data_IF_769880464860
#
_entry.id   IF_769880464860
#
_cell.length_a   1.000
_cell.length_b   1.000
_cell.length_c   1.000
_cell.angle_alpha   90.00
_cell.angle_beta   90.00
_cell.angle_gamma   90.00
#
_symmetry.space_group_name_H-M   'P 1'
#
loop_
_entity.id
_entity.type
_entity.pdbx_description
1 polymer ?
#
# COMPACT_ATOMS: atom_id res chain seq x y z
N UNK A 1 45.20 42.46 8.90
CA UNK A 1 44.38 41.45 9.99
C UNK A 1 42.80 41.03 9.43
N UNK A 2 43.27 39.83 9.94
CA UNK A 2 42.14 38.90 9.15
C UNK A 2 41.24 38.18 10.44
N UNK A 3 39.85 38.51 10.05
CA UNK A 3 39.33 38.42 11.47
C UNK A 3 38.60 37.26 10.41
N UNK A 4 38.87 36.08 11.71
CA UNK A 4 38.14 34.85 11.88
C UNK A 4 37.14 35.06 11.95
N UNK A 5 35.61 34.63 11.40
CA UNK A 5 34.54 34.36 11.20
C UNK A 5 34.45 32.81 11.78
N UNK A 6 34.20 32.10 13.20
CA UNK A 6 34.14 31.08 13.88
C UNK A 6 32.54 30.79 13.90
N UNK A 7 31.70 30.34 12.79
CA UNK A 7 30.63 30.02 13.07
C UNK A 7 30.42 28.59 13.84
N UNK A 8 30.19 28.85 15.31
CA UNK A 8 29.88 27.48 15.98
C UNK A 8 28.89 26.68 15.08
N UNK A 9 28.59 25.26 14.80
CA UNK A 9 27.69 24.63 14.61
C UNK A 9 26.76 24.73 15.12
N UNK A 10 25.35 25.21 15.09
CA UNK A 10 24.06 25.20 15.62
C UNK A 10 24.10 23.52 15.87
N UNK A 11 24.00 23.23 17.00
CA UNK A 11 23.72 21.94 17.70
C UNK A 11 22.01 22.07 17.69
N UNK A 12 21.57 21.20 16.35
CA UNK A 12 20.54 20.71 16.31
C UNK A 12 19.91 20.21 17.29
N UNK A 13 18.61 20.35 18.89
CA UNK A 13 18.53 19.70 18.74
C UNK A 13 18.16 17.92 18.26
N UNK A 14 18.10 16.96 19.20
CA UNK A 14 17.76 15.92 18.27
C UNK A 14 16.44 15.93 18.74
N UNK A 15 15.62 15.56 17.20
CA UNK A 15 14.65 15.28 16.90
C UNK A 15 13.90 13.88 18.02
N UNK A 16 12.96 13.98 18.43
CA UNK A 16 12.68 12.75 19.75
C UNK A 16 12.47 11.53 18.69
N UNK A 17 13.42 10.49 19.07
CA UNK A 17 13.79 9.59 18.94
C UNK A 17 12.69 8.78 18.25
N UNK A 18 11.73 8.25 16.97
CA UNK A 18 10.41 7.91 16.50
C UNK A 18 10.25 6.53 17.47
N UNK A 19 9.18 6.58 18.18
CA UNK A 19 8.85 5.19 18.69
C UNK A 19 7.70 4.98 18.77
N UNK A 20 7.14 3.70 18.82
CA UNK A 20 5.91 3.10 17.95
C UNK A 20 5.68 1.91 19.20
N UNK A 21 4.95 1.30 19.61
CA UNK A 21 4.58 0.18 20.44
C UNK A 21 4.44 -1.14 19.52
N UNK A 22 4.68 -2.55 19.39
CA UNK A 22 4.78 -3.08 18.38
C UNK A 22 3.01 -3.31 18.41
N UNK A 23 2.87 -3.82 17.08
CA UNK A 23 1.46 -3.86 16.33
C UNK A 23 1.15 -5.12 16.69
N UNK A 24 0.25 -5.44 18.03
CA UNK A 24 -0.27 -6.79 18.82
C UNK A 24 -1.37 -7.68 18.59
N UNK A 25 -2.38 -6.65 17.44
CA UNK A 25 -3.42 -7.22 16.94
C UNK A 25 -3.31 -8.29 15.73
N UNK A 26 -4.07 -9.61 15.99
CA UNK A 26 -4.23 -10.52 15.29
C UNK A 26 -4.63 -10.06 13.71
N UNK A 27 -3.62 -10.52 12.48
CA UNK A 27 -4.46 -10.09 11.20
C UNK A 27 -4.91 -11.29 10.69
N UNK A 28 -6.48 -11.39 10.67
CA UNK A 28 -7.06 -12.46 9.17
C UNK A 28 -7.31 -11.93 8.17
N UNK A 29 -7.16 -11.48 7.24
CA UNK A 29 -7.77 -10.91 5.92
C UNK A 29 -7.89 -12.60 5.23
N UNK A 30 -8.81 -12.06 4.66
CA UNK A 30 -9.22 -13.41 3.72
C UNK A 30 -8.67 -13.14 2.35
N UNK A 31 -8.61 -13.57 1.39
CA UNK A 31 -7.71 -14.17 0.27
C UNK A 31 -9.03 -13.82 -1.05
N UNK A 32 -9.64 -13.62 -0.89
CA UNK A 32 -11.38 -13.05 -1.91
C UNK A 32 -11.06 -11.88 -2.57
N UNK A 33 -10.49 -10.85 -2.25
CA UNK A 33 -10.05 -9.40 -2.78
C UNK A 33 -9.55 -10.05 -4.09
N UNK A 34 -10.82 -9.02 -5.09
CA UNK A 34 -10.18 -9.29 -6.51
C UNK A 34 -9.26 -8.77 -7.10
N UNK A 35 -7.95 -7.64 -6.07
CA UNK A 35 -6.83 -7.20 -6.43
C UNK A 35 -6.13 -8.69 -5.99
N UNK A 36 -6.36 -9.17 -5.15
CA UNK A 36 -5.27 -10.01 -4.01
C UNK A 36 -5.51 -11.31 -5.96
N UNK A 37 -6.71 -12.11 -6.10
CA UNK A 37 -7.10 -12.77 -6.93
C UNK A 37 -6.53 -12.58 -8.62
N UNK A 38 -5.99 -11.04 -9.14
CA UNK A 38 -5.94 -11.14 -10.43
C UNK A 38 -5.06 -11.88 -11.05
N UNK A 39 -4.15 -12.10 -10.23
CA UNK A 39 -3.14 -12.74 -10.34
C UNK A 39 -2.41 -14.45 -9.17
N UNK A 40 -1.79 -15.35 -9.83
CA UNK A 40 -1.12 -16.71 -8.92
C UNK A 40 0.51 -15.90 -8.30
N UNK A 41 0.97 -15.97 -7.06
CA UNK A 41 2.47 -15.65 -6.27
C UNK A 41 2.22 -16.21 -5.23
N UNK A 42 3.30 -17.12 -4.96
CA UNK A 42 3.10 -18.16 -3.90
C UNK A 42 3.40 -17.47 -2.58
N UNK A 43 3.87 -16.35 -2.67
CA UNK A 43 4.06 -15.68 -1.24
C UNK A 43 3.40 -14.34 -1.06
N UNK A 44 2.22 -14.48 -2.13
CA UNK A 44 1.66 -13.27 -1.89
C UNK A 44 1.14 -13.02 -0.68
N UNK A 45 1.00 -11.82 0.03
CA UNK A 45 0.33 -11.73 1.33
C UNK A 45 -0.98 -10.55 0.76
N UNK A 46 -1.98 -11.05 1.47
CA UNK A 46 -3.29 -9.97 0.81
C UNK A 46 -2.77 -8.27 1.42
N UNK A 47 -2.92 -7.25 0.52
CA UNK A 47 -3.08 -5.54 0.62
C UNK A 47 -3.52 -5.45 1.77
N UNK A 48 -4.35 -5.79 2.41
CA UNK A 48 -5.67 -5.03 3.52
C UNK A 48 -4.95 -5.96 4.73
N UNK A 49 -4.22 -6.99 4.80
CA UNK A 49 -3.21 -7.90 5.84
C UNK A 49 -1.64 -6.23 6.03
N UNK A 50 -1.43 -6.28 5.04
CA UNK A 50 -0.18 -5.39 5.05
C UNK A 50 -0.39 -3.81 5.61
N UNK A 51 -1.72 -3.40 5.05
CA UNK A 51 -2.53 -1.87 5.38
C UNK A 51 -2.37 -1.72 6.81
N UNK A 52 -2.64 -2.83 7.45
CA UNK A 52 -3.01 -2.61 8.82
C UNK A 52 -1.15 -2.42 10.31
N UNK A 53 -0.71 -3.04 9.44
CA UNK A 53 0.91 -2.93 9.77
C UNK A 53 1.30 -0.86 9.05
N UNK A 54 1.19 -0.54 7.81
CA UNK A 54 1.40 0.24 7.47
C UNK A 54 0.81 1.69 7.90
N UNK A 55 -0.80 1.52 8.39
CA UNK A 55 -1.34 2.42 9.27
C UNK A 55 -0.50 2.61 10.65
N UNK A 56 -0.45 1.50 11.00
CA UNK A 56 0.31 1.46 12.36
C UNK A 56 1.50 2.40 12.22
N UNK A 57 2.32 2.13 11.60
CA UNK A 57 4.00 2.20 11.43
C UNK A 57 3.86 3.77 11.02
N UNK A 58 3.03 4.60 10.15
CA UNK A 58 3.40 5.25 9.23
C UNK A 58 2.34 6.37 9.39
N UNK A 59 2.58 7.76 8.79
CA UNK A 59 1.95 8.42 8.36
C UNK A 59 1.68 8.80 6.80
N UNK A 60 0.91 9.74 6.24
CA UNK A 60 0.84 10.12 5.17
C UNK A 60 1.79 10.96 4.51
N UNK A 61 2.10 10.32 2.90
CA UNK A 61 3.75 10.62 2.50
C UNK A 61 4.44 10.01 2.85
N UNK A 62 5.03 9.34 4.16
CA UNK A 62 5.86 8.48 4.51
C UNK A 62 6.49 7.52 3.16
N UNK A 63 8.01 6.75 3.33
CA UNK A 63 7.79 6.21 2.77
C UNK A 63 8.70 4.11 3.31
N UNK A 64 7.83 3.50 2.83
CA UNK A 64 7.62 1.68 2.98
C UNK A 64 8.59 1.49 2.23
N UNK A 65 9.43 0.78 2.87
CA UNK A 65 10.83 0.09 1.89
C UNK A 65 10.23 -1.34 2.25
N UNK A 66 10.16 -2.11 1.13
CA UNK A 66 10.01 -3.56 0.67
C UNK A 66 11.25 -4.21 -0.18
N UNK A 67 12.24 -4.55 0.40
CA UNK A 67 13.00 -5.46 0.34
C UNK A 67 12.73 -7.12 -1.19
N UNK A 68 11.82 -7.57 -0.61
CA UNK A 68 11.53 -8.30 -1.33
C UNK A 68 9.74 -8.30 -1.32
N UNK A 69 9.30 -7.78 -2.15
CA UNK A 69 8.28 -7.24 -2.50
C UNK A 69 7.40 -8.00 -3.52
N UNK A 70 7.90 -9.11 -3.81
CA UNK A 70 7.15 -10.18 -4.63
C UNK A 70 6.60 -9.79 -5.98
N UNK A 71 5.46 -9.51 -5.58
CA UNK A 71 3.97 -8.84 -6.71
C UNK A 71 3.81 -7.48 -6.85
N UNK A 72 4.68 -6.83 -5.40
CA UNK A 72 4.16 -5.60 -4.96
C UNK A 72 2.69 -5.49 -4.19
N UNK A 73 2.19 -6.30 -3.66
CA UNK A 73 1.48 -5.93 -3.00
C UNK A 73 1.30 -4.71 -1.50
N UNK A 74 2.58 -4.97 -1.59
CA UNK A 74 3.00 -4.03 -0.35
C UNK A 74 3.00 -2.36 -0.97
N UNK A 75 3.43 -1.93 -1.88
CA UNK A 75 2.95 -0.84 -2.70
C UNK A 75 1.37 -0.93 -3.14
N UNK A 76 0.36 -2.11 -3.34
CA UNK A 76 -0.59 -1.33 -3.47
C UNK A 76 -1.41 -1.49 -1.95
N UNK A 77 -1.00 -1.87 -1.18
CA UNK A 77 -1.10 -1.62 0.44
C UNK A 77 -0.89 0.01 0.52
N UNK A 78 0.27 0.55 0.72
CA UNK A 78 0.37 1.99 0.93
C UNK A 78 -0.49 3.06 0.23
N UNK A 79 -0.74 2.83 -1.14
CA UNK A 79 -1.46 3.68 -1.90
C UNK A 79 -3.25 3.23 -1.18
N UNK A 80 -3.41 2.04 -1.10
CA UNK A 80 -4.70 2.18 -0.52
C UNK A 80 -5.29 2.52 1.06
N UNK A 81 -3.84 2.66 1.42
CA UNK A 81 -3.76 3.82 3.06
C UNK A 81 -4.49 5.08 2.61
N UNK A 82 -4.66 5.70 1.60
CA UNK A 82 -5.43 6.62 1.22
C UNK A 82 -6.73 6.61 0.60
N UNK A 83 -7.77 5.46 0.70
CA UNK A 83 -9.01 5.01 0.11
C UNK A 83 -9.28 4.31 1.58
N UNK A 84 -10.65 5.88 1.23
CA UNK A 84 -11.89 6.03 2.63
C UNK A 84 -12.68 4.63 2.49
N UNK A 85 -13.15 4.37 1.76
CA UNK A 85 -13.84 2.93 1.57
C UNK A 85 -12.96 1.66 2.07
N UNK A 86 -11.98 1.46 1.33
CA UNK A 86 -10.85 0.52 1.65
C UNK A 86 -10.51 0.14 2.92
N UNK A 87 -10.41 1.57 3.75
CA UNK A 87 -10.06 1.73 5.25
C UNK A 87 -10.93 1.46 6.20
N UNK A 88 -11.97 1.88 6.01
CA UNK A 88 -13.70 1.37 6.59
C UNK A 88 -13.38 -0.06 6.36
N UNK A 89 -13.26 -0.96 5.14
CA UNK A 89 -13.45 -2.22 5.27
C UNK A 89 -12.77 -2.97 5.89
N UNK A 90 -11.38 -2.20 6.89
CA UNK A 90 -10.56 -3.31 7.97
C UNK A 90 -11.18 -2.82 8.81
N UNK A 91 -12.01 -2.33 9.49
CA UNK A 91 -13.34 -2.14 10.57
C UNK A 91 -12.59 -0.76 11.31
N UNK A 92 -12.22 0.17 10.81
CA UNK A 92 -11.72 0.85 11.42
C UNK A 92 -12.74 2.04 10.78
N UNK A 93 -12.94 3.05 11.82
CA UNK A 93 -13.92 4.86 11.36
C UNK A 93 -13.02 5.59 10.81
N UNK A 94 -13.69 6.92 9.95
CA UNK A 94 -12.66 7.56 9.38
C UNK A 94 -13.68 9.07 9.28
N UNK A 95 -13.09 9.62 10.10
CA UNK A 95 -13.35 11.48 10.06
C UNK A 95 -13.38 11.92 9.19
N UNK A 96 -14.31 13.07 8.71
CA UNK A 96 -14.04 13.70 7.80
C UNK A 96 -13.19 15.32 7.68
N UNK A 97 -12.34 14.84 9.03
CA UNK A 97 -10.72 15.31 8.45
C UNK A 97 -9.26 14.56 8.09
N UNK A 98 -9.49 12.87 7.83
CA UNK A 98 -9.06 12.06 7.57
C UNK A 98 -8.29 11.48 8.93
N UNK A 99 -8.84 11.35 10.49
CA UNK A 99 -8.43 11.30 11.37
C UNK A 99 -9.32 9.67 11.49
N UNK A 100 -8.05 8.36 11.34
CA UNK A 100 -8.79 6.97 11.22
C UNK A 100 -8.76 6.55 12.63
N UNK A 101 -9.81 5.86 12.99
CA UNK A 101 -10.17 5.56 14.76
C UNK A 101 -10.24 4.29 14.49
N UNK A 102 -9.62 3.24 15.67
CA UNK A 102 -9.47 2.39 15.82
C UNK A 102 -10.55 1.77 17.05
N UNK A 103 -11.29 0.94 16.90
CA UNK A 103 -12.06 -0.16 18.60
C UNK A 103 -11.37 -0.36 19.39
N UNK A 104 -11.39 0.20 21.06
CA UNK A 104 -10.07 -0.29 21.82
C UNK A 104 -11.64 -0.94 22.88
N UNK A 105 -11.05 -1.79 23.89
CA UNK A 105 -11.62 -1.97 25.08
C UNK A 105 -11.14 -0.93 26.41
N UNK A 106 -11.54 -0.05 27.00
CA UNK A 106 -11.16 0.63 28.15
C UNK A 106 -11.03 -0.52 29.37
N UNK A 107 -10.51 0.12 30.45
CA UNK A 107 -10.63 -0.59 31.61
C UNK A 107 -11.37 -0.66 32.37
N UNK A 108 -12.79 -0.23 31.61
CA UNK A 108 -14.24 -0.73 32.09
C UNK A 108 -14.92 -2.21 31.34
N UNK A 109 -14.20 -2.31 30.20
CA UNK A 109 -14.70 -3.38 29.78
C UNK A 109 -15.28 -2.64 28.15
N UNK A 110 -15.24 -1.64 28.06
CA UNK A 110 -16.41 -0.74 27.17
C UNK A 110 -15.42 -0.39 25.80
N UNK A 111 -15.93 -0.73 24.65
CA UNK A 111 -15.67 -0.05 23.69
C UNK A 111 -15.69 1.32 23.42
N UNK A 112 -14.38 2.07 23.05
CA UNK A 112 -13.99 3.20 22.44
C UNK A 112 -13.69 3.56 21.29
N UNK A 113 -13.64 4.11 20.75
CA UNK A 113 -12.94 4.69 19.29
C UNK A 113 -11.74 5.96 20.01
N UNK A 114 -11.01 5.03 19.46
CA UNK A 114 -9.44 6.25 19.82
C UNK A 114 -8.96 6.51 18.46
N UNK A 115 -7.89 7.60 18.75
CA UNK A 115 -7.60 8.06 16.94
C UNK A 115 -6.11 7.15 16.98
N UNK A 116 -6.30 6.35 15.93
CA UNK A 116 -5.14 5.25 15.37
C UNK A 116 -4.21 6.04 14.27
N UNK A 117 -4.39 6.59 13.28
CA UNK A 117 -3.99 7.32 12.51
C UNK A 117 -4.62 8.14 11.21
N UNK A 118 -3.89 8.21 10.42
CA UNK A 118 -4.40 9.41 9.82
C UNK A 118 -4.60 8.87 7.57
N UNK A 119 -5.73 9.34 7.11
CA UNK A 119 -5.79 8.49 5.78
C UNK A 119 -5.00 9.34 5.18
N UNK A 120 -4.69 8.72 4.12
CA UNK A 120 -3.57 9.20 3.30
C UNK A 120 -2.85 8.35 2.58
N UNK A 121 -2.30 8.37 1.30
CA UNK A 121 -1.49 7.30 0.36
C UNK A 121 0.31 7.72 1.09
N UNK A 122 0.36 6.87 1.62
CA UNK A 122 2.18 5.88 1.39
C UNK A 122 2.82 6.06 0.10
N UNK A 123 3.91 6.21 0.54
CA UNK A 123 4.98 5.90 -1.35
C UNK A 123 5.96 4.55 -0.87
N UNK A 124 5.74 3.49 -1.72
CA UNK A 124 6.76 2.84 -1.46
C UNK A 124 7.84 2.46 -2.40
N UNK A 125 8.79 1.98 -1.56
CA UNK A 125 10.35 1.63 -3.06
C UNK A 125 10.01 0.12 -2.52
N UNK A 126 9.51 -0.73 -3.63
CA UNK A 126 9.82 -1.70 -4.16
C UNK A 126 10.95 -2.77 -4.21
N UNK A 127 11.91 -3.92 -3.94
CA UNK A 127 12.71 -4.63 -4.86
C UNK A 127 12.11 -5.85 -4.58
N UNK A 128 12.84 -6.78 -6.06
CA UNK A 128 13.04 -8.40 -5.37
C UNK A 128 13.95 -8.48 -6.59
N UNK A 129 14.80 -9.90 -6.16
CA UNK A 129 15.37 -10.72 -7.18
C UNK A 129 14.92 -10.85 -8.42
N UNK A 130 13.39 -11.91 -8.98
CA UNK A 130 13.08 -11.93 -10.19
C UNK A 130 12.56 -10.92 -10.85
N UNK A 131 12.56 -11.03 -12.31
CA UNK A 131 12.12 -9.73 -12.98
C UNK A 131 10.99 -10.25 -13.14
N UNK A 132 10.15 -11.05 -12.70
CA UNK A 132 8.98 -11.40 -13.19
C UNK A 132 7.88 -10.87 -11.90
N UNK A 133 8.43 -10.60 -10.94
CA UNK A 133 7.88 -10.30 -9.44
C UNK A 133 8.07 -8.71 -9.94
N UNK A 134 9.36 -8.37 -10.12
CA UNK A 134 9.03 -6.84 -10.40
C UNK A 134 8.37 -6.52 -11.52
N UNK A 135 8.32 -7.18 -13.00
CA UNK A 135 7.16 -6.68 -14.04
C UNK A 135 5.97 -7.01 -13.62
N UNK A 136 5.88 -8.30 -12.57
CA UNK A 136 4.16 -7.94 -11.89
C UNK A 136 4.28 -6.54 -10.74
N UNK A 137 4.72 -6.60 -10.04
CA UNK A 137 4.81 -5.28 -9.20
C UNK A 137 4.58 -3.44 -9.69
N UNK A 138 5.89 -3.37 -10.98
CA UNK A 138 5.64 -2.34 -11.70
C UNK A 138 4.08 -1.63 -12.31
N UNK A 139 3.35 -3.08 -12.91
CA UNK A 139 2.09 -3.08 -13.66
C UNK A 139 1.09 -3.14 -12.51
N UNK A 140 0.71 -3.89 -11.34
CA UNK A 140 0.50 -3.39 -10.21
C UNK A 140 0.15 -2.27 -9.50
N UNK A 141 0.96 -1.09 -9.49
CA UNK A 141 1.44 -0.17 -8.64
C UNK A 141 1.52 1.24 -10.10
N UNK A 142 1.63 0.73 -10.98
CA UNK A 142 1.67 1.99 -12.30
C UNK A 142 0.68 2.60 -12.48
N UNK A 143 -0.05 4.03 -12.66
CA UNK A 143 -1.32 4.27 -13.28
C UNK A 143 -1.63 4.08 -14.56
N UNK A 144 -2.71 3.38 -15.04
CA UNK A 144 -2.67 2.97 -16.24
C UNK A 144 -4.29 3.89 -16.87
N UNK A 145 -4.15 4.28 -18.25
CA UNK A 145 -5.32 4.70 -19.24
C UNK A 145 -5.81 3.78 -19.22
N UNK A 146 -7.29 3.13 -18.10
CA UNK A 146 -8.01 2.05 -18.70
C UNK A 146 -8.79 1.88 -19.97
N UNK A 147 -9.17 3.24 -20.53
CA UNK A 147 -9.97 3.68 -22.00
C UNK A 147 -8.84 3.36 -23.04
N UNK A 148 -8.00 3.76 -22.85
CA UNK A 148 -6.43 3.41 -23.44
C UNK A 148 -6.34 2.04 -24.29
N UNK A 149 -6.08 1.26 -22.97
CA UNK A 149 -5.80 0.28 -22.64
C UNK A 149 -7.23 -0.83 -23.03
N UNK A 150 -8.05 -0.58 -22.87
CA UNK A 150 -9.46 -1.39 -23.41
C UNK A 150 -9.87 -1.18 -25.02
N UNK A 151 -9.41 -0.32 -25.16
CA UNK A 151 -9.15 -0.40 -26.98
C UNK A 151 -8.15 -0.82 -27.70
N UNK A 152 -6.96 -0.52 -27.65
CA UNK A 152 -5.91 -1.66 -27.67
C UNK A 152 -5.96 -2.71 -27.53
N UNK A 153 -6.43 -3.55 -26.32
CA UNK A 153 -6.61 -5.33 -26.43
C UNK A 153 -8.22 -5.31 -27.35
N UNK A 154 -8.76 -4.72 -27.22
CA UNK A 154 -9.99 -4.76 -28.15
C UNK A 154 -9.57 -5.17 -29.73
N UNK A 155 -8.82 -4.25 -30.15
CA UNK A 155 -7.97 -3.88 -31.48
C UNK A 155 -7.04 -5.34 -31.85
N UNK A 156 -5.81 -5.79 -30.39
CA UNK A 156 -5.48 -6.96 -30.65
C UNK A 156 -6.20 -8.31 -30.52
N UNK A 157 -7.00 -8.57 -29.93
CA UNK A 157 -8.10 -9.51 -30.51
C UNK A 157 -8.44 -9.61 -30.91
N UNK A 158 -9.37 -8.65 -31.72
CA UNK A 158 -10.04 -8.62 -33.75
C UNK A 158 -8.74 -9.02 -34.65
N UNK A 159 -7.64 -8.49 -34.01
CA UNK A 159 -6.47 -8.88 -35.18
C UNK A 159 -6.22 -10.53 -35.30
N UNK A 160 -6.04 -10.75 -34.12
CA UNK A 160 -5.70 -12.46 -33.51
C UNK A 160 -6.84 -13.44 -33.75
N UNK A 161 -8.24 -13.16 -33.83
CA UNK A 161 -9.19 -13.60 -34.58
C UNK A 161 -9.59 -14.13 -35.43
N UNK A 162 -9.10 -12.93 -36.44
CA UNK A 162 -8.95 -13.14 -37.88
C UNK A 162 -8.05 -14.24 -38.25
N UNK A 163 -6.87 -13.77 -37.61
CA UNK A 163 -5.55 -15.03 -37.82
C UNK A 163 -5.99 -16.34 -37.25
N UNK A 164 -6.21 -16.49 -36.19
CA UNK A 164 -6.18 -17.25 -35.57
C UNK A 164 -7.31 -18.20 -35.01
N UNK A 165 -8.78 -17.68 -35.37
CA UNK A 165 -10.14 -17.94 -35.16
C UNK A 165 -10.64 -19.35 -35.47
N UNK A 166 -9.94 -19.29 -36.49
CA UNK A 166 -10.17 -21.02 -37.15
C UNK A 166 -9.96 -22.03 -36.22
N UNK A 167 -9.02 -22.14 -35.58
CA UNK A 167 -8.28 -23.15 -34.23
C UNK A 167 -9.44 -23.21 -33.48
N UNK A 168 -10.76 -22.58 -33.32
CA UNK A 168 -11.50 -22.39 -32.24
C UNK A 168 -13.05 -22.39 -33.12
N UNK A 169 -12.99 -22.94 -33.92
CA UNK A 169 -14.43 -23.60 -35.03
C UNK A 169 -14.37 -24.76 -34.96
N UNK A 170 -15.82 -25.26 -34.57
CA UNK A 170 -15.96 -26.28 -34.47
C UNK A 170 -16.83 -26.97 -35.54
#
# INVERSE_FOLDING_TARGET
VQSSNNSEPKTQNPEPAYHREPFAADVSEGKNDPIYNAHSYHTKVPHKAIMRYILHYTQPGDIVFDGFCGTGMTGVAAQMCGDREVVMSLGYQVKPDGTILQEETDEDGKKVWRPFSKLGVRRAVLNDLSPAATFIAYNYNTPVDVAAFEREAKRILKEVEKECGWMYET
#
